data_IF_449662666534
#
_entry.id   IF_449662666534
#
_cell.length_a   1.000
_cell.length_b   1.000
_cell.length_c   1.000
_cell.angle_alpha   90.00
_cell.angle_beta   90.00
_cell.angle_gamma   90.00
#
_symmetry.space_group_name_H-M   'P 1'
#
loop_
_entity.id
_entity.type
_entity.pdbx_description
1 polymer ?
#
# COMPACT_ATOMS: atom_id res chain seq x y z
N UNK A 1 10.60 -6.12 13.05
CA UNK A 1 10.28 -5.82 11.79
C UNK A 1 8.92 -4.70 11.84
N UNK A 2 8.45 -4.75 13.12
CA UNK A 2 6.69 -3.83 12.85
C UNK A 2 7.37 -2.36 13.04
N UNK A 3 8.45 -2.13 13.59
CA UNK A 3 8.56 -0.57 13.90
C UNK A 3 8.97 0.01 12.81
N UNK A 4 9.88 -0.89 11.66
CA UNK A 4 10.17 -0.26 10.47
C UNK A 4 8.95 -0.32 9.55
N UNK A 5 8.11 -1.10 9.44
CA UNK A 5 6.90 -1.02 8.79
C UNK A 5 5.92 0.18 9.03
N UNK A 6 5.86 0.09 10.23
CA UNK A 6 5.16 1.27 10.84
C UNK A 6 5.72 2.87 10.43
N UNK A 7 6.90 3.08 10.78
CA UNK A 7 7.51 3.93 10.54
C UNK A 7 7.26 4.57 8.60
N UNK A 8 7.50 3.43 7.54
CA UNK A 8 7.01 3.41 6.45
C UNK A 8 5.91 4.01 6.52
N UNK A 9 4.89 3.42 6.73
CA UNK A 9 3.58 3.79 6.87
C UNK A 9 2.99 5.14 7.08
N UNK A 10 3.62 5.53 8.23
CA UNK A 10 3.30 7.04 8.81
C UNK A 10 4.12 8.10 7.85
N UNK A 11 5.54 7.37 7.49
CA UNK A 11 5.91 8.31 6.26
C UNK A 11 5.45 8.18 4.93
N UNK A 12 4.47 7.81 4.23
CA UNK A 12 4.17 7.74 3.19
C UNK A 12 3.15 8.53 3.24
N UNK A 13 2.27 8.04 4.52
CA UNK A 13 0.67 9.00 4.53
C UNK A 13 1.36 10.41 4.45
N UNK A 14 2.52 10.45 5.40
CA UNK A 14 2.49 12.35 5.62
C UNK A 14 3.43 12.80 4.42
N UNK A 15 3.88 11.77 3.32
CA UNK A 15 4.37 12.31 1.98
C UNK A 15 2.97 12.67 1.09
N UNK A 16 2.04 11.43 0.84
CA UNK A 16 1.10 11.64 0.21
C UNK A 16 0.29 13.22 0.39
N UNK A 17 0.33 13.10 2.07
CA UNK A 17 -0.38 14.39 2.56
C UNK A 17 0.60 15.68 2.10
N UNK A 18 1.76 15.65 2.13
CA UNK A 18 2.76 16.72 1.84
C UNK A 18 2.28 17.39 0.54
N UNK A 19 2.63 16.09 -0.40
CA UNK A 19 2.31 16.36 -1.83
C UNK A 19 0.90 16.54 -2.63
N UNK A 20 -0.14 16.52 -1.70
CA UNK A 20 -1.23 16.75 -1.95
C UNK A 20 -1.71 18.33 -1.74
N UNK A 21 -1.52 18.81 -0.64
CA UNK A 21 -1.38 20.05 -0.43
C UNK A 21 -0.57 21.31 -1.08
N UNK A 22 0.84 20.98 -0.96
CA UNK A 22 1.70 21.65 -1.17
C UNK A 22 2.57 21.63 -2.72
N UNK A 23 2.43 20.03 -3.41
CA UNK A 23 3.09 20.13 -4.59
C UNK A 23 3.03 21.00 -6.08
N UNK A 24 2.53 22.29 -5.79
CA UNK A 24 2.59 22.91 -7.14
C UNK A 24 3.40 24.34 -7.26
N UNK A 25 4.32 23.67 -6.71
CA UNK A 25 5.48 24.98 -6.45
C UNK A 25 6.09 25.16 -7.94
N UNK A 26 5.63 26.00 -9.05
CA UNK A 26 6.26 26.54 -10.20
C UNK A 26 7.79 26.56 -10.17
N UNK A 27 8.21 25.24 -9.67
CA UNK A 27 9.90 25.46 -10.17
C UNK A 27 10.03 25.17 -12.06
N UNK A 28 10.99 26.00 -12.50
CA UNK A 28 10.59 25.30 -14.32
C UNK A 28 11.37 24.21 -14.21
N UNK A 29 10.35 23.01 -13.88
CA UNK A 29 10.56 21.75 -14.39
C UNK A 29 10.23 21.41 -15.46
N UNK A 30 11.34 20.65 -16.11
CA UNK A 30 10.49 20.13 -17.88
C UNK A 30 9.19 19.60 -17.54
N UNK A 31 8.95 19.69 -19.09
CA UNK A 31 7.32 19.31 -19.36
C UNK A 31 6.84 18.22 -18.25
N UNK A 32 6.11 18.37 -17.27
CA UNK A 32 5.40 17.08 -16.12
C UNK A 32 4.92 16.22 -17.76
N UNK A 33 6.23 14.92 -17.86
CA UNK A 33 5.33 13.70 -18.49
C UNK A 33 3.69 13.84 -18.12
N UNK A 34 2.76 14.27 -18.45
CA UNK A 34 1.49 14.02 -19.00
C UNK A 34 0.46 13.48 -17.85
N UNK A 35 1.46 12.71 -17.32
CA UNK A 35 0.84 11.30 -16.23
C UNK A 35 1.52 11.26 -15.26
N UNK A 36 2.53 12.08 -15.01
CA UNK A 36 3.29 12.13 -13.88
C UNK A 36 2.43 12.33 -12.49
N UNK A 37 1.60 12.82 -12.19
CA UNK A 37 0.79 12.91 -11.23
C UNK A 37 0.10 11.71 -10.82
N UNK A 38 -0.27 11.11 -11.82
CA UNK A 38 -1.69 10.16 -11.97
C UNK A 38 -0.58 8.90 -11.18
N UNK A 39 0.73 8.77 -11.54
CA UNK A 39 1.89 7.67 -11.14
C UNK A 39 1.97 8.20 -9.63
N UNK A 40 1.57 9.55 -9.24
CA UNK A 40 1.81 9.50 -7.70
C UNK A 40 0.90 9.05 -7.25
N UNK A 41 -0.09 9.07 -7.60
CA UNK A 41 -1.31 8.70 -7.18
C UNK A 41 -1.12 6.95 -6.99
N UNK A 42 -0.64 7.06 -7.94
CA UNK A 42 -1.21 5.28 -7.89
C UNK A 42 0.14 4.46 -6.64
N UNK A 43 1.33 5.32 -6.95
CA UNK A 43 2.21 4.97 -6.04
C UNK A 43 2.02 5.08 -4.53
N UNK A 44 1.50 6.64 -4.43
CA UNK A 44 1.51 6.78 -2.81
C UNK A 44 0.32 6.24 -1.98
N UNK A 45 -0.90 5.93 -3.08
CA UNK A 45 -1.86 5.16 -1.95
C UNK A 45 -1.33 4.07 -2.50
N UNK A 46 -0.97 3.49 -3.24
CA UNK A 46 -0.27 1.65 -2.96
C UNK A 46 0.50 1.14 -2.25
N UNK A 47 1.37 1.91 -1.61
CA UNK A 47 2.24 1.93 -0.62
C UNK A 47 1.35 1.89 0.35
N UNK A 48 0.68 2.94 0.52
CA UNK A 48 -0.03 3.39 2.03
C UNK A 48 -0.75 2.00 1.98
N UNK A 49 -1.29 1.58 0.68
CA UNK A 49 -2.52 0.35 1.27
C UNK A 49 -1.78 -0.85 1.54
N UNK A 50 -0.44 -1.19 0.76
CA UNK A 50 0.31 -2.41 0.89
C UNK A 50 0.54 -2.55 2.45
N UNK A 51 1.38 -1.31 3.09
CA UNK A 51 1.84 -0.98 4.44
C UNK A 51 0.39 -0.88 5.23
N UNK A 52 -0.35 -0.46 5.13
CA UNK A 52 -1.74 -0.69 5.94
C UNK A 52 -1.96 -2.46 6.33
N UNK A 53 -2.07 -3.12 4.66
CA UNK A 53 -2.55 -4.24 4.79
C UNK A 53 -1.36 -5.67 5.40
N UNK A 54 -0.06 -5.21 5.19
CA UNK A 54 0.80 -5.57 6.48
C UNK A 54 0.77 -5.55 7.55
N UNK A 55 0.48 -4.71 8.35
CA UNK A 55 0.45 -3.93 9.60
C UNK A 55 -0.84 -3.66 10.59
N UNK A 56 -2.06 -4.10 9.72
CA UNK A 56 -3.41 -3.93 10.43
C UNK A 56 -4.11 -5.07 9.72
N UNK A 57 -4.00 -5.65 8.71
CA UNK A 57 -4.60 -6.55 7.53
C UNK A 57 -5.47 -6.32 6.43
N UNK A 58 -5.64 -7.27 5.23
CA UNK A 58 -6.21 -6.27 3.98
C UNK A 58 -7.75 -6.47 4.50
N UNK A 59 -8.29 -6.08 5.34
CA UNK A 59 -9.92 -5.94 5.57
C UNK A 59 -10.73 -4.60 5.19
N UNK A 60 -11.76 -5.17 4.57
CA UNK A 60 -12.56 -4.32 3.85
C UNK A 60 -12.53 -2.49 4.67
N UNK A 61 -12.70 -2.68 5.49
CA UNK A 61 -12.57 -1.58 6.70
C UNK A 61 -11.74 -0.79 6.48
N UNK A 62 -10.31 -1.19 6.34
CA UNK A 62 -8.72 -0.28 5.94
C UNK A 62 -8.95 0.24 4.64
N UNK A 63 -9.88 -0.90 3.60
CA UNK A 63 -9.96 0.00 2.15
C UNK A 63 -11.00 0.82 2.48
N UNK A 64 -11.75 0.84 2.71
CA UNK A 64 -12.94 1.67 2.73
C UNK A 64 -12.30 3.40 3.59
N UNK A 65 -11.39 2.73 4.41
CA UNK A 65 -11.16 4.59 4.92
C UNK A 65 -9.94 5.17 4.12
N UNK A 66 -8.82 4.15 3.69
CA UNK A 66 -8.19 5.15 2.82
C UNK A 66 -8.70 5.20 1.15
N UNK A 67 -10.07 4.67 0.98
CA UNK A 67 -10.52 5.28 -0.01
C UNK A 67 -11.44 6.38 0.08
N UNK A 68 -11.67 6.42 1.29
CA UNK A 68 -12.13 8.08 2.01
C UNK A 68 -11.51 9.06 2.27
N UNK A 69 -10.26 8.55 2.62
CA UNK A 69 -9.10 9.73 2.87
C UNK A 69 -9.20 10.24 1.25
N UNK A 70 -8.45 9.34 0.55
CA UNK A 70 -8.35 9.75 -0.83
C UNK A 70 -9.64 11.18 -1.52
N UNK A 71 -10.70 10.77 -1.26
CA UNK A 71 -11.80 11.18 -1.71
C UNK A 71 -11.81 12.66 -1.09
N UNK A 72 -11.33 12.48 0.74
CA UNK A 72 -11.13 13.84 1.46
C UNK A 72 -9.99 14.79 0.75
N UNK A 73 -8.71 14.14 0.26
CA UNK A 73 -7.95 15.08 0.03
C UNK A 73 -8.59 15.55 -1.17
N UNK A 74 -8.81 14.62 -2.04
CA UNK A 74 -9.68 15.14 -3.64
C UNK A 74 -10.20 16.33 -3.62
N UNK A 75 -11.70 16.50 -2.36
CA UNK A 75 -12.47 17.58 -2.03
C UNK A 75 -11.53 18.75 -1.15
N UNK A 76 -10.65 18.33 -0.41
CA UNK A 76 -9.75 19.35 0.21
C UNK A 76 -9.13 20.69 -1.37
N UNK A 77 -8.37 20.03 -1.52
CA UNK A 77 -8.47 20.37 -3.22
C UNK A 77 -8.66 21.43 -3.92
N UNK A 78 -10.04 21.51 -3.85
CA UNK A 78 -11.02 22.43 -4.43
C UNK A 78 -10.80 23.25 -4.10
N UNK A 79 -10.81 23.65 -2.73
CA UNK A 79 -10.14 25.17 -2.01
C UNK A 79 -8.49 25.20 -1.63
N UNK A 80 -7.94 24.28 -2.42
CA UNK A 80 -6.63 25.21 -2.81
C UNK A 80 -6.01 25.53 -3.85
N UNK A 81 -6.23 26.97 -4.45
CA UNK A 81 -5.90 27.94 -5.27
C UNK A 81 -4.55 26.99 -6.39
N UNK A 82 -3.45 26.53 -5.65
CA UNK A 82 -2.60 25.36 -6.60
C UNK A 82 -2.52 24.99 -7.13
N UNK A 83 -4.07 23.79 -6.30
CA UNK A 83 -4.29 22.70 -6.70
C UNK A 83 -5.52 22.63 -7.77
N UNK A 84 -5.71 21.16 -8.85
CA UNK A 84 -6.66 21.28 -9.38
C UNK A 84 -7.30 19.67 -8.70
N UNK A 85 -8.47 19.55 -8.74
CA UNK A 85 -9.33 18.42 -8.51
C UNK A 85 -9.86 17.77 -9.65
N UNK A 86 -9.34 16.42 -9.59
CA UNK A 86 -9.45 15.82 -10.93
C UNK A 86 -10.00 14.18 -10.14
N UNK A 87 -11.26 13.85 -11.08
CA UNK A 87 -12.15 12.59 -11.15
C UNK A 87 -10.76 11.30 -11.18
N UNK A 88 -9.76 11.79 -12.31
CA UNK A 88 -8.75 10.72 -12.56
C UNK A 88 -7.92 10.50 -11.68
N UNK A 89 -7.75 11.89 -10.64
CA UNK A 89 -6.26 11.21 -9.63
C UNK A 89 -7.15 10.69 -8.48
N UNK A 90 -8.20 11.18 -8.25
CA UNK A 90 -8.84 9.87 -7.60
C UNK A 90 -9.22 8.30 -7.57
N UNK A 91 -9.66 8.23 -8.89
CA UNK A 91 -9.65 6.85 -9.47
C UNK A 91 -8.38 6.02 -9.91
N UNK A 92 -7.10 7.43 -9.68
CA UNK A 92 -5.66 6.42 -9.62
C UNK A 92 -5.53 6.24 -7.88
N UNK A 93 -5.56 7.00 -7.12
CA UNK A 93 -5.47 7.14 -5.88
C UNK A 93 -6.22 5.11 -5.71
N UNK A 94 -7.81 5.37 -6.35
CA UNK A 94 -8.35 4.15 -5.60
C UNK A 94 -7.95 2.81 -6.39
N UNK A 95 -7.14 2.71 -7.37
CA UNK A 95 -5.92 1.74 -8.12
C UNK A 95 -5.27 1.46 -7.39
N UNK A 96 -4.65 2.61 -6.92
CA UNK A 96 -3.20 1.89 -6.30
C UNK A 96 -3.61 1.70 -4.74
N UNK A 97 -4.96 1.87 -3.94
CA UNK A 97 -5.37 0.96 -3.04
C UNK A 97 -5.31 -0.13 -3.01
N UNK A 98 -6.15 -0.87 -4.04
CA UNK A 98 -6.64 -1.70 -4.93
C UNK A 98 -4.93 -2.51 -5.00
N UNK A 99 -4.40 -2.41 -5.62
CA UNK A 99 -2.41 -3.15 -5.77
C UNK A 99 -2.30 -3.18 -4.57
N UNK A 100 -2.45 -1.95 -3.55
CA UNK A 100 -1.66 -2.24 -2.29
C UNK A 100 -2.29 -3.11 -1.70
N UNK A 101 -3.50 -3.10 -1.58
CA UNK A 101 -4.12 -4.54 -0.76
C UNK A 101 -3.76 -6.20 -1.32
N UNK A 102 -4.16 -6.19 -2.48
CA UNK A 102 -4.11 -7.14 -3.66
C UNK A 102 -2.03 -7.62 -3.18
N UNK A 103 -1.20 -6.67 -3.33
CA UNK A 103 0.12 -7.34 -2.61
C UNK A 103 0.68 -7.62 -1.08
N UNK A 104 -0.58 -6.67 -0.25
CA UNK A 104 -0.28 -7.41 1.06
C UNK A 104 -1.06 -8.56 1.00
N UNK A 105 -2.37 -9.22 0.49
CA UNK A 105 -2.66 -10.16 0.74
C UNK A 105 -1.77 -11.39 -0.31
N UNK A 106 -1.15 -11.08 -1.26
CA UNK A 106 0.03 -12.39 -1.94
C UNK A 106 1.30 -12.46 -0.87
N UNK A 107 1.62 -11.41 -0.38
CA UNK A 107 3.22 -11.66 0.06
C UNK A 107 2.48 -12.34 1.88
N UNK A 108 1.39 -12.13 2.56
CA UNK A 108 0.91 -12.84 3.35
C UNK A 108 0.87 -14.20 3.12
N UNK A 109 -0.15 -14.40 1.96
CA UNK A 109 -0.32 -15.69 1.57
C UNK A 109 1.02 -16.60 1.25
N UNK A 110 1.69 -15.96 0.80
CA UNK A 110 3.34 -16.18 0.41
C UNK A 110 4.27 -16.80 1.70
N UNK A 111 3.97 -15.90 2.58
CA UNK A 111 4.76 -16.62 3.69
C UNK A 111 4.15 -17.70 4.58
N UNK A 112 2.59 -17.92 4.49
CA UNK A 112 1.83 -18.54 5.59
C UNK A 112 1.96 -19.94 4.65
N UNK A 113 2.26 -20.07 2.90
CA UNK A 113 2.94 -21.27 2.24
C UNK A 113 4.01 -21.94 2.69
N UNK A 114 5.03 -20.98 2.01
CA UNK A 114 6.68 -21.12 3.15
C UNK A 114 6.75 -21.89 3.96
N UNK A 115 5.98 -21.07 5.06
CA UNK A 115 6.07 -21.71 7.06
C UNK A 115 5.22 -22.90 7.29
N UNK A 116 4.55 -23.45 5.86
CA UNK A 116 3.56 -24.55 6.05
C UNK A 116 4.07 -25.91 5.45
N UNK A 117 5.35 -25.39 4.46
CA UNK A 117 6.12 -26.23 3.90
C UNK A 117 7.18 -27.14 4.44
N UNK A 118 8.12 -25.93 5.27
CA UNK A 118 9.00 -26.61 6.12
C UNK A 118 8.32 -27.12 7.32
N UNK A 119 7.15 -26.77 8.23
CA UNK A 119 6.70 -27.80 8.67
C UNK A 119 6.34 -29.17 8.74
N UNK A 120 5.89 -29.31 7.20
CA UNK A 120 5.59 -30.58 6.74
C UNK A 120 7.07 -31.66 6.41
N UNK A 121 8.30 -31.00 5.85
CA UNK A 121 9.47 -31.92 5.67
C UNK A 121 10.10 -31.80 6.53
N UNK A 122 9.67 -31.67 8.47
CA UNK A 122 10.24 -31.96 9.73
C UNK A 122 10.01 -32.98 10.12
N UNK A 123 8.74 -33.90 9.64
CA UNK A 123 8.16 -34.88 10.56
C UNK A 123 8.13 -36.29 9.79
N UNK A 124 8.98 -36.36 9.09
CA UNK A 124 9.24 -37.51 7.92
C UNK A 124 10.22 -38.13 8.61
N UNK A 125 11.25 -37.89 9.55
CA UNK A 125 12.38 -38.76 10.03
C UNK A 125 12.36 -39.61 11.04
N UNK A 126 11.04 -39.77 11.87
CA UNK A 126 11.57 -40.22 13.12
C UNK A 126 10.38 -41.78 13.34
N UNK A 127 10.34 -42.75 12.08
CA UNK A 127 9.61 -43.41 12.20
C UNK A 127 9.88 -44.70 11.81
N UNK A 128 11.62 -45.28 12.02
CA UNK A 128 11.90 -46.23 11.23
C UNK A 128 12.89 -47.10 11.87
N UNK A 129 12.85 -47.16 13.54
CA UNK A 129 13.96 -47.43 14.95
C UNK A 129 13.46 -48.44 15.39
N UNK A 130 11.73 -48.95 15.84
CA UNK A 130 11.49 -49.76 16.73
C UNK A 130 10.63 -50.76 15.84
N UNK A 131 11.13 -51.50 14.88
CA UNK A 131 10.08 -52.84 14.76
C UNK A 131 11.81 -53.97 14.76
N UNK A 132 12.02 -54.89 15.53
CA UNK A 132 12.43 -56.19 15.77
C UNK A 132 12.53 -56.21 17.36
N UNK A 133 13.04 -57.32 17.73
CA UNK A 133 12.27 -58.72 17.20
C UNK A 133 11.20 -59.20 17.70
#
# INVERSE_FOLDING_TARGET
MVGCLALLFFSAAALVAWFGFFDNYQLPVPPRVADGDKVGHVAGFGLLALTAGLLFGTGRRAAVLLSVAAAALEGVQLFLPTRQASVTDLLASLAGIGLGFAGAFALSALAGWVGNGMARGGDGGSRRGEELP
#
